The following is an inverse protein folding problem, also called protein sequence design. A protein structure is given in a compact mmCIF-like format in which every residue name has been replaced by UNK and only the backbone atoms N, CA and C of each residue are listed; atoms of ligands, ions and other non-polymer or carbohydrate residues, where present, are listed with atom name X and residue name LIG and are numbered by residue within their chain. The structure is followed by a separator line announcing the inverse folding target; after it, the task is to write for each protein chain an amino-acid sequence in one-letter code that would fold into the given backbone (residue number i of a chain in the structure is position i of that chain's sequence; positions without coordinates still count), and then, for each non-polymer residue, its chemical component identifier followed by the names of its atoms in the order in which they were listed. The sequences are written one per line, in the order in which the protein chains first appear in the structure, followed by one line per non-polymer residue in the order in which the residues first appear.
data_IF_919980089577
#
_entry.id   IF_919980089577
#
_cell.length_a   1.000
_cell.length_b   1.000
_cell.length_c   1.000
_cell.angle_alpha   90.00
_cell.angle_beta   90.00
_cell.angle_gamma   90.00
#
_symmetry.space_group_name_H-M   'P 1'
#
loop_
_entity.id
_entity.type
_entity.pdbx_description
1 polymer ?
#
# COMPACT_ATOMS: atom_id res chain seq x y z
N UNK A 1 -4.69 -25.44 -13.05
CA UNK A 1 -3.88 -24.83 -12.43
C UNK A 1 -3.83 -23.14 -12.04
N UNK A 2 -4.43 -22.88 -13.48
CA UNK A 2 -4.34 -21.17 -13.47
C UNK A 2 -5.62 -20.69 -13.01
N UNK A 3 -7.08 -21.40 -12.67
CA UNK A 3 -8.42 -21.09 -12.19
C UNK A 3 -7.97 -20.53 -10.83
N UNK A 4 -7.04 -21.20 -9.96
CA UNK A 4 -6.98 -20.89 -8.12
C UNK A 4 -6.55 -19.55 -8.03
N UNK A 5 -5.30 -19.23 -8.87
CA UNK A 5 -4.76 -18.48 -8.84
C UNK A 5 -5.31 -16.77 -9.34
N UNK A 6 -6.32 -17.03 -9.94
CA UNK A 6 -7.05 -15.96 -10.55
C UNK A 6 -8.39 -15.20 -9.38
N UNK A 7 -8.69 -16.90 -9.48
CA UNK A 7 -10.03 -16.78 -7.91
C UNK A 7 -8.99 -15.97 -6.91
N UNK A 8 -7.77 -16.40 -6.45
CA UNK A 8 -7.38 -15.88 -5.31
C UNK A 8 -7.42 -13.94 -5.43
N UNK A 9 -6.68 -13.89 -6.72
CA UNK A 9 -6.58 -12.64 -7.08
C UNK A 9 -7.70 -11.51 -6.92
N UNK A 10 -9.33 -12.12 -7.34
CA UNK A 10 -10.62 -11.51 -7.40
C UNK A 10 -10.93 -11.09 -5.83
N UNK A 11 -10.15 -12.25 -5.06
CA UNK A 11 -11.10 -12.09 -3.39
C UNK A 11 -10.11 -11.16 -2.81
N UNK A 12 -8.79 -10.99 -3.18
CA UNK A 12 -8.12 -10.09 -2.98
C UNK A 12 -8.10 -8.34 -3.26
N UNK A 13 -9.29 -8.35 -4.84
CA UNK A 13 -9.33 -7.00 -5.44
C UNK A 13 -10.26 -6.80 -4.39
N UNK A 14 -11.46 -7.58 -4.51
CA UNK A 14 -12.79 -7.01 -3.70
C UNK A 14 -12.22 -7.16 -2.05
N UNK A 15 -11.55 -7.44 -1.85
CA UNK A 15 -11.25 -7.27 -0.50
C UNK A 15 -10.56 -6.31 -0.16
N UNK A 16 -9.81 -5.10 -1.31
CA UNK A 16 -8.99 -4.19 -1.75
C UNK A 16 -10.33 -3.21 -1.27
N UNK A 17 -11.25 -2.94 -1.82
CA UNK A 17 -12.28 -2.29 -2.23
C UNK A 17 -13.53 -2.29 -0.73
N UNK A 18 -13.73 -3.63 -0.46
CA UNK A 18 -14.17 -3.50 0.87
C UNK A 18 -13.71 -3.02 2.21
N UNK A 19 -12.37 -3.35 2.45
CA UNK A 19 -11.78 -3.02 3.52
C UNK A 19 -11.16 -1.01 3.68
N UNK A 20 -11.05 -0.47 2.10
CA UNK A 20 -10.50 0.49 1.88
C UNK A 20 -11.72 1.53 2.47
N UNK A 21 -12.97 1.05 1.82
CA UNK A 21 -14.44 1.54 1.97
C UNK A 21 -14.87 1.69 3.65
N UNK A 22 -15.28 0.62 4.11
CA UNK A 22 -15.13 -0.45 5.61
C UNK A 22 -14.67 0.15 6.35
N UNK A 23 -13.27 -0.15 6.55
CA UNK A 23 -12.21 -0.33 7.73
C UNK A 23 -12.09 -1.76 8.03
N UNK A 24 -11.28 -2.62 8.75
CA UNK A 24 -10.64 -3.70 8.83
C UNK A 24 -12.09 -4.18 9.92
N UNK A 25 -12.48 -3.25 10.76
CA UNK A 25 -14.10 -3.88 11.86
C UNK A 25 -14.93 -4.10 11.34
N UNK A 26 -15.51 -3.31 10.16
CA UNK A 26 -16.82 -3.42 9.86
C UNK A 26 -16.89 -4.75 8.40
N UNK A 27 -16.13 -4.90 7.73
CA UNK A 27 -15.67 -6.04 7.10
C UNK A 27 -15.53 -7.08 7.18
N UNK A 28 -16.10 -8.57 6.70
CA UNK A 28 -16.23 -9.88 7.46
C UNK A 28 -15.65 -10.46 5.74
N UNK A 29 -15.27 -11.48 5.88
CA UNK A 29 -14.99 -12.27 4.68
C UNK A 29 -16.36 -13.38 4.23
N UNK A 30 -17.26 -13.09 4.68
CA UNK A 30 -18.94 -13.29 4.22
C UNK A 30 -19.02 -12.03 3.16
N UNK A 31 -18.93 -11.21 3.81
CA UNK A 31 -19.21 -9.87 2.53
C UNK A 31 -17.97 -9.63 1.49
N UNK A 32 -16.58 -10.10 1.87
CA UNK A 32 -16.06 -10.71 0.50
C UNK A 32 -16.23 -11.51 -0.65
N UNK A 33 -17.00 -12.98 0.13
CA UNK A 33 -17.46 -14.05 -0.69
C UNK A 33 -18.44 -13.50 -1.52
N UNK A 34 -19.98 -12.79 -0.85
CA UNK A 34 -20.56 -12.59 -1.90
C UNK A 34 -20.13 -11.41 -2.60
N UNK A 35 -19.25 -10.58 -2.50
CA UNK A 35 -18.93 -8.98 -3.78
C UNK A 35 -18.11 -10.33 -4.81
N UNK A 36 -17.89 -11.34 -4.34
CA UNK A 36 -16.75 -11.92 -5.58
C UNK A 36 -17.95 -13.25 -6.36
N UNK A 37 -19.02 -13.17 -5.76
CA UNK A 37 -19.94 -14.66 -6.32
C UNK A 37 -19.22 -16.13 -5.74
N UNK A 38 -18.88 -16.16 -4.43
CA UNK A 38 -18.43 -17.06 -4.09
C UNK A 38 -18.70 -17.68 -2.79
N UNK A 39 -18.97 -19.04 -2.24
CA UNK A 39 -19.33 -19.25 -0.50
C UNK A 39 -18.06 -18.65 0.21
N UNK A 40 -18.13 -18.85 1.58
CA UNK A 40 -17.35 -18.26 2.07
C UNK A 40 -16.36 -19.33 2.63
N UNK A 41 -16.88 -20.74 3.00
CA UNK A 41 -15.99 -21.64 2.90
C UNK A 41 -15.14 -21.66 1.93
N UNK A 42 -14.94 -20.95 0.72
CA UNK A 42 -14.13 -20.70 -1.23
C UNK A 42 -13.54 -19.76 -0.47
N UNK A 43 -13.35 -18.66 0.33
CA UNK A 43 -12.84 -17.63 0.71
C UNK A 43 -11.60 -18.61 2.04
N UNK A 44 -12.20 -19.23 2.95
CA UNK A 44 -11.58 -20.25 3.87
C UNK A 44 -10.29 -20.92 3.05
N UNK A 45 -10.74 -21.40 1.48
CA UNK A 45 -9.55 -22.50 1.42
C UNK A 45 -8.61 -21.41 1.17
N UNK A 46 -8.76 -19.94 1.26
CA UNK A 46 -7.15 -19.49 0.56
C UNK A 46 -6.80 -18.53 2.08
N UNK A 47 -7.50 -18.37 2.31
CA UNK A 47 -7.37 -17.53 3.63
C UNK A 47 -7.80 -17.70 4.76
N UNK A 48 -6.93 -18.26 6.01
CA UNK A 48 -7.83 -19.10 7.45
C UNK A 48 -8.98 -18.50 8.39
N UNK A 49 -8.55 -17.09 7.81
CA UNK A 49 -9.58 -16.17 8.44
C UNK A 49 -9.39 -14.63 8.03
N UNK A 50 -9.88 -13.55 8.65
CA UNK A 50 -10.26 -12.26 8.26
C UNK A 50 -8.77 -11.72 8.19
N UNK A 51 -7.93 -12.27 9.41
CA UNK A 51 -6.55 -11.26 9.39
C UNK A 51 -5.73 -11.62 8.20
N UNK A 52 -5.82 -13.07 7.86
CA UNK A 52 -5.03 -13.18 7.02
C UNK A 52 -5.32 -12.64 5.28
N UNK A 53 -6.55 -13.06 5.33
CA UNK A 53 -7.33 -11.98 4.36
C UNK A 53 -6.09 -10.27 3.94
N UNK A 54 -6.60 -9.58 5.56
CA UNK A 54 -6.16 -8.29 5.24
C UNK A 54 -4.60 -8.12 5.23
N UNK A 55 -3.89 -9.50 5.15
CA UNK A 55 -2.45 -9.43 5.44
C UNK A 55 -2.35 -9.46 4.16
N UNK A 56 -2.55 -10.41 3.12
CA UNK A 56 -2.85 -10.51 2.07
C UNK A 56 -3.32 -9.37 1.04
N UNK A 57 -3.83 -8.68 1.64
CA UNK A 57 -4.61 -7.50 0.64
C UNK A 57 -3.52 -6.53 0.83
N UNK A 58 -3.19 -5.94 2.54
CA UNK A 58 -1.61 -5.24 2.77
C UNK A 58 -0.49 -5.11 1.96
N UNK A 59 -0.12 -6.79 1.61
CA UNK A 59 1.15 -6.88 0.64
C UNK A 59 1.08 -6.53 -0.68
N UNK A 60 -0.35 -6.79 -1.14
CA UNK A 60 -0.42 -6.56 -2.64
C UNK A 60 -0.35 -5.41 -2.87
N UNK A 61 -1.08 -4.18 -1.63
CA UNK A 61 -0.84 -2.79 -1.85
C UNK A 61 0.24 -2.45 -1.85
N UNK A 62 1.38 -2.59 -1.03
CA UNK A 62 2.69 -2.23 -0.41
C UNK A 62 3.60 -2.81 -1.73
N UNK A 63 3.21 -4.36 -1.99
CA UNK A 63 4.03 -4.54 -3.54
C UNK A 63 4.14 -3.59 -4.64
N UNK A 64 2.44 -3.29 -4.88
CA UNK A 64 2.40 -2.38 -5.96
C UNK A 64 2.91 -1.10 -6.02
N UNK A 65 3.10 -0.67 -4.91
CA UNK A 65 3.88 0.99 -4.63
C UNK A 65 5.48 0.61 -4.12
N UNK A 66 6.06 -0.30 -3.89
CA UNK A 66 7.33 -0.72 -3.97
C UNK A 66 7.52 -0.99 -5.57
N UNK A 67 6.88 -1.78 -6.51
CA UNK A 67 7.12 -1.50 -8.07
C UNK A 67 7.30 -0.60 -8.59
N UNK A 68 6.11 0.60 -8.39
CA UNK A 68 6.81 1.76 -9.05
C UNK A 68 7.45 2.64 -8.48
N UNK A 69 8.42 2.52 -7.70
CA UNK A 69 9.72 3.15 -7.19
C UNK A 69 10.58 2.64 -7.71
N UNK A 70 10.71 0.89 -7.98
CA UNK A 70 12.04 0.36 -8.29
C UNK A 70 12.25 0.39 -9.60
N UNK A 71 11.08 0.78 -10.72
CA UNK A 71 11.81 1.34 -11.97
C UNK A 71 13.23 2.52 -11.90
N UNK A 72 13.09 3.55 -11.05
CA UNK A 72 14.02 4.31 -10.70
C UNK A 72 15.20 3.71 -10.23
N UNK A 73 15.71 2.72 -9.92
CA UNK A 73 16.63 2.36 -9.07
C UNK A 73 18.43 2.86 -9.36
N UNK A 74 18.54 3.35 -10.72
CA UNK A 74 19.21 3.99 -11.69
C UNK A 74 19.07 5.46 -11.99
N UNK A 75 18.47 5.92 -11.38
CA UNK A 75 17.83 7.30 -12.04
C UNK A 75 19.41 7.95 -11.26
N UNK A 76 19.74 9.40 -11.58
CA UNK A 76 19.92 10.26 -11.06
C UNK A 76 20.17 10.84 -9.67
N UNK A 77 20.68 11.69 -9.13
CA UNK A 77 20.54 11.93 -7.59
C UNK A 77 19.65 12.99 -7.69
N UNK A 78 19.26 14.13 -8.43
CA UNK A 78 19.14 15.08 -8.56
C UNK A 78 17.37 15.27 -9.03
N UNK A 79 16.69 13.81 -9.83
CA UNK A 79 15.89 13.40 -10.05
C UNK A 79 14.68 12.35 -9.67
N UNK A 80 15.93 11.38 -8.69
CA UNK A 80 15.69 10.10 -8.30
C UNK A 80 14.27 10.64 -7.78
N UNK A 81 13.73 11.31 -6.06
CA UNK A 81 12.65 11.65 -5.51
C UNK A 81 11.48 12.39 -5.99
N UNK A 82 12.33 13.16 -7.45
CA UNK A 82 10.84 13.66 -7.90
C UNK A 82 10.22 12.42 -9.08
N UNK A 83 11.31 11.74 -9.46
CA UNK A 83 10.06 10.35 -10.15
C UNK A 83 9.58 9.86 -9.08
N UNK A 84 10.04 9.45 -8.06
CA UNK A 84 9.52 8.74 -7.21
C UNK A 84 8.03 9.33 -6.26
N UNK A 85 8.34 10.67 -6.00
CA UNK A 85 7.52 10.92 -6.49
C UNK A 85 5.52 11.23 -7.22
N UNK A 86 5.99 11.50 -8.44
CA UNK A 86 5.15 11.42 -9.66
C UNK A 86 4.72 10.25 -10.04
N UNK A 87 5.65 9.37 -9.56
CA UNK A 87 5.26 7.52 -9.69
C UNK A 87 4.17 7.28 -8.28
N UNK A 88 4.30 7.94 -6.91
CA UNK A 88 3.30 8.12 -5.85
C UNK A 88 1.75 8.67 -6.63
N UNK A 89 2.19 9.65 -6.88
CA UNK A 89 1.44 10.53 -7.35
C UNK A 89 -0.01 9.87 -8.25
N UNK A 90 0.50 9.10 -9.28
CA UNK A 90 -0.03 8.32 -10.50
C UNK A 90 -0.49 7.15 -9.52
N UNK A 91 0.13 6.76 -8.42
CA UNK A 91 -0.39 5.08 -7.49
C UNK A 91 -2.06 6.15 -6.88
N UNK A 92 -1.71 7.11 -6.69
CA UNK A 92 -2.50 7.65 -5.71
C UNK A 92 -3.95 7.93 -6.44
N UNK A 93 -3.64 8.17 -7.67
CA UNK A 93 -4.45 8.70 -8.21
C UNK A 93 -5.34 7.49 -9.33
N UNK A 94 -4.86 6.04 -9.79
CA UNK A 94 -5.25 4.79 -10.03
C UNK A 94 -5.27 4.15 -9.36
N UNK A 95 -4.62 3.82 -8.01
CA UNK A 95 -5.17 2.82 -7.13
C UNK A 95 -5.30 3.49 -5.88
N UNK A 96 -5.98 4.54 -5.56
CA UNK A 96 -6.38 5.58 -4.25
C UNK A 96 -6.82 4.56 -3.16
N UNK A 97 -7.24 3.27 -3.71
CA UNK A 97 -8.10 2.27 -2.41
C UNK A 97 -6.31 1.88 -1.59
N UNK A 98 -6.05 1.13 -2.43
CA UNK A 98 -4.57 0.43 -2.06
C UNK A 98 -3.95 1.48 -0.76
N UNK A 99 -3.44 2.77 -1.54
CA UNK A 99 -2.97 3.51 -0.59
C UNK A 99 -3.53 3.82 0.86
N UNK A 100 -4.95 3.92 0.75
CA UNK A 100 -6.12 3.90 1.98
C UNK A 100 -5.65 2.76 2.80
N UNK A 101 -5.87 1.77 2.39
CA UNK A 101 -5.45 0.44 2.64
C UNK A 101 -4.45 0.47 3.90
N UNK A 102 -3.06 1.47 3.16
CA UNK A 102 -1.81 1.33 3.66
C UNK A 102 -1.89 2.46 4.65
N UNK A 103 -2.57 3.60 4.67
CA UNK A 103 -2.70 4.01 5.47
C UNK A 103 -3.77 4.13 6.94
N UNK A 104 -5.11 2.93 6.56
CA UNK A 104 -6.02 2.97 7.81
C UNK A 104 -4.93 1.72 8.36
N UNK A 105 -4.37 0.72 7.92
CA UNK A 105 -3.35 -0.33 8.37
C UNK A 105 -2.84 -0.34 9.78
N UNK A 106 -2.06 1.30 9.59
CA UNK A 106 -1.21 1.98 11.01
C UNK A 106 -2.22 2.06 12.11
N UNK A 107 -3.84 2.04 12.20
CA UNK A 107 -4.31 2.63 13.21
C UNK A 107 -4.70 1.24 13.47
N UNK A 108 -4.93 0.14 13.10
CA UNK A 108 -5.27 -1.35 13.67
C UNK A 108 -4.58 -1.77 15.43
N UNK A 109 -5.33 -2.11 15.95
CA UNK A 109 -5.01 -2.62 17.11
C UNK A 109 -4.60 -4.39 16.99
N UNK A 110 -4.83 -4.94 16.64
CA UNK A 110 -4.51 -6.10 16.62
C UNK A 110 -3.04 -6.44 16.51
N UNK A 111 -2.67 -7.27 17.28
CA UNK A 111 -1.21 -7.72 17.31
C UNK A 111 -0.28 -8.45 16.48
N UNK A 112 -1.28 -8.93 15.62
CA UNK A 112 -0.42 -10.00 13.95
C UNK A 112 -0.64 -8.63 12.67
N UNK A 113 -1.98 -8.07 12.71
CA UNK A 113 -1.60 -6.76 11.95
C UNK A 113 -0.98 -5.81 12.23
N UNK A 114 -0.57 -5.60 13.41
CA UNK A 114 -0.04 -3.64 14.00
C UNK A 114 1.51 -4.58 13.74
N UNK A 115 2.34 -6.23 13.92
CA UNK A 115 3.27 -6.83 13.83
C UNK A 115 3.54 -7.14 12.11
N UNK A 116 2.50 -7.36 11.22
CA UNK A 116 2.59 -6.91 9.85
C UNK A 116 2.79 -5.95 8.90
N UNK A 117 1.90 -4.95 9.86
CA UNK A 117 2.39 -3.22 9.00
C UNK A 117 3.70 -2.91 9.70
N UNK A 118 4.25 -3.35 10.36
CA UNK A 118 5.92 -2.89 11.23
C UNK A 118 7.01 -3.94 9.62
N UNK A 119 6.44 -4.83 9.62
CA UNK A 119 7.09 -5.50 8.79
C UNK A 119 7.11 -4.61 7.53
N UNK A 120 6.20 -4.18 6.74
CA UNK A 120 5.97 -3.81 5.71
C UNK A 120 6.50 -2.56 5.77
N UNK A 121 6.15 -1.40 6.63
CA UNK A 121 6.94 -0.25 6.72
C UNK A 121 8.61 -0.23 6.43
N UNK A 122 9.16 -0.86 7.54
CA UNK A 122 10.43 -1.85 7.26
C UNK A 122 10.98 -2.14 6.16
N UNK A 123 9.93 -3.12 5.32
CA UNK A 123 10.11 -3.37 3.95
C UNK A 123 10.75 -1.93 3.09
N UNK A 124 9.75 -1.08 3.27
CA UNK A 124 9.66 0.06 2.41
C UNK A 124 10.91 1.37 2.67
N UNK A 125 10.88 1.05 3.99
CA UNK A 125 12.06 1.99 4.21
C UNK A 125 13.49 1.47 3.91
N UNK A 126 14.06 0.24 3.50
CA UNK A 126 14.86 -0.74 3.38
C UNK A 126 14.87 -0.50 1.68
N UNK A 127 14.18 -1.04 1.22
CA UNK A 127 14.32 -1.19 -0.24
C UNK A 127 14.26 0.71 -0.78
N UNK A 128 13.74 1.44 -0.39
CA UNK A 128 13.83 2.99 -0.86
C UNK A 128 15.42 3.47 -0.56
N UNK A 129 15.84 3.16 0.91
CA UNK A 129 17.36 3.60 1.25
C UNK A 129 17.94 2.72 0.24
N UNK A 130 18.47 1.36 -0.14
CA UNK A 130 18.89 0.93 -1.31
C UNK A 130 18.42 1.58 -2.84
N UNK A 131 17.83 1.88 -3.06
CA UNK A 131 17.39 2.95 -4.40
C UNK A 131 18.27 4.32 -3.98
N UNK A 132 17.31 5.50 -3.15
CA UNK A 132 18.14 6.37 -2.36
C UNK A 132 20.22 5.96 -2.51
N UNK A 133 20.36 5.30 -2.23
CA UNK A 133 21.48 5.02 -1.57
C UNK A 133 22.56 4.68 -3.23
N UNK A 134 22.01 4.06 -4.15
CA UNK A 134 22.54 3.69 -5.40
C UNK A 134 22.67 5.16 -6.35
N UNK A 135 21.43 5.90 -6.13
CA UNK A 135 21.73 7.39 -6.72
C UNK A 135 23.22 8.10 -6.48
N UNK A 136 23.30 7.56 -5.13
CA UNK A 136 24.76 8.79 -4.56
C UNK A 136 24.09 9.76 -3.55
N UNK A 137 22.81 9.83 -3.13
CA UNK A 137 22.21 11.00 -2.34
C UNK A 137 23.23 10.86 -0.71
N UNK A 138 23.32 11.59 -0.02
CA UNK A 138 23.86 11.74 1.56
C UNK A 138 22.78 11.28 2.20
N UNK A 139 23.18 10.41 3.49
CA UNK A 139 21.92 10.01 3.97
C UNK A 139 20.71 9.09 3.53
N UNK A 140 20.80 8.33 3.13
CA UNK A 140 19.92 7.85 2.27
C UNK A 140 18.99 7.03 3.20
N UNK A 141 19.40 6.94 4.38
CA UNK A 141 18.37 6.29 6.12
C UNK A 141 17.39 7.23 6.03
N UNK A 142 17.58 8.55 6.23
CA UNK A 142 17.05 9.85 6.72
C UNK A 142 16.22 10.76 5.48
N UNK A 143 16.38 9.96 4.35
CA UNK A 143 16.13 10.48 2.61
C UNK A 143 14.77 9.56 2.62
N UNK A 144 15.45 8.54 3.00
CA UNK A 144 14.23 7.31 2.86
C UNK A 144 12.95 7.33 3.69
N UNK A 145 13.15 7.82 5.13
CA UNK A 145 12.45 8.19 5.98
C UNK A 145 11.66 9.34 6.01
N UNK A 146 11.84 10.33 5.58
CA UNK A 146 11.58 11.30 4.99
C UNK A 146 10.15 11.53 3.49
N UNK A 147 11.06 10.56 2.55
CA UNK A 147 10.12 10.24 1.42
C UNK A 147 8.82 9.64 1.69
N UNK A 148 8.97 8.79 2.85
CA UNK A 148 7.65 7.93 3.17
C UNK A 148 6.70 9.06 4.09
N UNK A 149 7.58 9.42 4.62
CA UNK A 149 6.43 10.83 5.61
C UNK A 149 5.79 11.62 4.59
N UNK A 150 6.32 12.20 3.31
CA UNK A 150 5.79 12.93 2.33
C UNK A 150 4.72 12.25 1.47
N UNK A 151 4.93 10.92 1.55
CA UNK A 151 3.53 9.74 1.03
C UNK A 151 2.09 9.88 1.92
N UNK A 152 2.57 9.91 3.33
CA UNK A 152 1.86 9.77 4.19
C UNK A 152 1.00 11.29 4.71
N UNK A 153 1.77 12.70 4.38
CA UNK A 153 1.37 13.67 4.65
C UNK A 153 0.52 13.96 2.97
N UNK A 154 1.15 13.61 1.95
CA UNK A 154 0.09 13.77 0.28
C UNK A 154 -1.35 13.18 0.94
N UNK A 155 -1.21 11.75 1.07
CA UNK A 155 -2.52 11.09 1.22
C UNK A 155 -3.51 11.82 1.93
N UNK A 156 -3.00 12.67 3.32
CA UNK A 156 -3.76 12.76 4.45
C UNK A 156 -3.72 14.43 3.40
N UNK A 157 -3.26 15.44 2.88
CA UNK A 157 -3.75 16.21 2.43
C UNK A 157 -4.76 16.01 1.16
N UNK A 158 -5.08 14.76 0.54
CA UNK A 158 -6.13 14.47 -0.25
C UNK A 158 -7.09 14.28 0.19
N UNK A 159 -6.85 13.11 1.22
CA UNK A 159 -8.34 12.68 2.09
C UNK A 159 -9.09 13.63 2.73
N UNK A 160 -8.02 14.48 3.26
CA UNK A 160 -8.83 15.54 4.16
C UNK A 160 -8.99 16.92 2.89
N UNK A 161 -9.03 17.24 1.79
CA UNK A 161 -9.01 17.92 1.04
C UNK A 161 -8.28 19.61 1.74
N UNK A 162 -7.21 19.57 2.03
CA UNK A 162 -6.21 20.40 2.69
C UNK A 162 -5.16 20.69 1.71
N UNK A 163 -5.30 21.84 0.89
CA UNK A 163 -4.24 22.01 -0.48
C UNK A 163 -2.89 23.01 0.12
N UNK A 164 -3.18 23.35 1.77
CA UNK A 164 -2.21 24.04 2.14
C UNK A 164 -1.07 23.10 2.72
N UNK A 165 -1.40 21.64 2.84
CA UNK A 165 -0.80 20.37 3.48
C UNK A 165 -0.25 19.84 1.74
N UNK A 166 -0.52 20.34 0.49
CA UNK A 166 -0.04 19.64 -0.67
C UNK A 166 1.67 20.11 -0.90
N UNK A 167 2.51 19.41 -0.58
CA UNK A 167 3.85 19.52 -0.78
C UNK A 167 4.55 19.80 -2.22
N UNK A 168 3.78 19.75 -3.34
CA UNK A 168 3.57 20.59 -4.53
C UNK A 168 2.28 21.19 -4.89
N UNK A 169 2.51 22.19 -6.02
CA UNK A 169 1.62 22.95 -6.47
C UNK A 169 1.07 22.96 -7.72
N UNK A 170 -0.13 22.90 -7.74
CA UNK A 170 -0.44 22.04 -8.78
C UNK A 170 -0.21 23.16 -9.86
N UNK A 171 0.28 23.77 -11.18
CA UNK A 171 0.42 24.68 -11.93
C UNK A 171 -1.07 24.71 -13.02
#
# INVERSE_FOLDING_TARGET
MVNHDIRKEQIIDKAIELFSEKGYYKTTSGQVAQAVGVTQPYVYYFFKNKEELFKAVIDKAVQRLYESFSTFAEAPADLIIDQMGEAFDEILQNNRQEILLIMLSQSISEPEIRQHVREKYRFMHEEITKIIRQSGIADPEIEAAQFIGMGLMITTAEVLDLPQLRLFKED
#
